data_IF_217623074238
#
_entry.id   IF_217623074238
#
_cell.length_a   1.000
_cell.length_b   1.000
_cell.length_c   1.000
_cell.angle_alpha   90.00
_cell.angle_beta   90.00
_cell.angle_gamma   90.00
#
_symmetry.space_group_name_H-M   'P 1'
#
loop_
_entity.id
_entity.type
_entity.pdbx_description
1 polymer ?
#
# COMPACT_ATOMS: atom_id res chain seq x y z
N UNK A 1 10.59 49.46 28.46
CA UNK A 1 10.10 49.63 28.10
C UNK A 1 9.78 49.18 26.19
N UNK A 2 8.41 48.61 26.07
CA UNK A 2 7.31 47.89 25.16
C UNK A 2 7.19 48.91 24.70
N UNK A 3 7.79 48.21 22.54
CA UNK A 3 7.15 49.48 21.67
C UNK A 3 6.15 48.11 21.03
N UNK A 4 5.02 48.53 21.01
CA UNK A 4 3.96 47.91 19.89
C UNK A 4 4.10 48.37 18.75
N UNK A 5 4.38 47.67 17.50
CA UNK A 5 4.27 47.67 16.34
C UNK A 5 2.70 46.72 15.98
N UNK A 6 1.43 47.49 15.80
CA UNK A 6 0.70 47.14 14.51
C UNK A 6 1.04 47.38 13.52
N UNK A 7 0.05 47.01 12.71
CA UNK A 7 -0.14 46.59 11.04
C UNK A 7 -0.35 45.23 10.74
N UNK A 8 -0.86 44.81 9.30
CA UNK A 8 -1.78 45.55 9.01
C UNK A 8 -3.10 44.59 8.48
N UNK A 9 -4.05 44.49 8.73
CA UNK A 9 -5.14 43.73 8.09
C UNK A 9 -5.24 44.67 6.49
N UNK A 10 -4.97 43.17 5.72
CA UNK A 10 -5.31 43.90 4.25
C UNK A 10 -5.82 42.29 3.83
N UNK A 11 -6.58 42.98 2.92
CA UNK A 11 -8.28 42.65 2.69
C UNK A 11 -8.56 41.57 1.99
N UNK A 12 -9.60 41.52 2.33
CA UNK A 12 -11.26 40.49 1.14
C UNK A 12 -10.38 40.49 0.09
N UNK A 13 -10.85 39.48 -0.56
CA UNK A 13 -11.48 39.28 -2.03
C UNK A 13 -11.26 37.55 -2.42
N UNK A 14 -12.55 37.07 -2.01
CA UNK A 14 -13.67 36.04 -2.45
C UNK A 14 -13.99 36.20 -3.96
N UNK A 15 -13.72 34.92 -4.50
CA UNK A 15 -14.21 34.92 -5.96
C UNK A 15 -15.13 33.83 -5.75
N UNK A 16 -16.58 34.44 -5.33
CA UNK A 16 -17.37 33.70 -5.49
C UNK A 16 -17.85 33.10 -7.02
N UNK A 17 -17.39 31.84 -7.53
CA UNK A 17 -17.88 31.27 -8.45
C UNK A 17 -19.55 30.46 -8.44
N UNK A 18 -20.62 30.94 -9.31
CA UNK A 18 -21.56 30.41 -9.32
C UNK A 18 -21.55 29.02 -9.82
N UNK A 19 -22.85 28.82 -9.33
CA UNK A 19 -23.48 27.70 -9.81
C UNK A 19 -23.43 27.04 -11.31
N UNK A 20 -23.75 25.99 -11.82
CA UNK A 20 -23.93 25.42 -13.14
C UNK A 20 -24.79 24.51 -13.06
N UNK A 21 -25.84 24.84 -12.83
CA UNK A 21 -27.01 23.29 -12.92
C UNK A 21 -26.90 23.38 -14.60
N UNK A 22 -27.58 22.19 -14.71
CA UNK A 22 -28.06 21.62 -16.30
C UNK A 22 -26.49 20.54 -16.38
N UNK A 23 -27.26 19.42 -17.17
CA UNK A 23 -28.42 19.10 -17.20
C UNK A 23 -28.20 16.76 -17.31
N UNK A 24 -29.30 16.77 -16.35
CA UNK A 24 -29.34 15.05 -16.58
C UNK A 24 -29.18 14.21 -18.02
N UNK A 25 -28.32 13.56 -18.75
CA UNK A 25 -28.68 13.11 -19.39
C UNK A 25 -29.06 11.45 -19.11
N UNK A 26 -30.30 10.99 -19.05
CA UNK A 26 -30.43 10.19 -19.27
C UNK A 26 -30.37 9.29 -20.58
N UNK A 27 -29.24 8.63 -20.67
CA UNK A 27 -29.05 7.32 -21.59
C UNK A 27 -29.22 6.27 -20.93
N UNK A 28 -30.61 5.63 -20.97
CA UNK A 28 -30.65 4.27 -21.03
C UNK A 28 -30.01 3.18 -22.31
N UNK A 29 -29.18 2.61 -21.47
CA UNK A 29 -28.01 1.74 -22.45
C UNK A 29 -28.90 0.34 -21.49
N UNK A 30 -29.69 -0.54 -21.87
CA UNK A 30 -30.09 -1.48 -21.54
C UNK A 30 -29.21 -2.62 -22.16
N UNK A 31 -28.14 -2.76 -21.20
CA UNK A 31 -27.11 -4.14 -21.48
C UNK A 31 -27.36 -5.58 -20.64
N UNK A 32 -28.30 -6.17 -21.92
CA UNK A 32 -28.43 -7.47 -21.42
C UNK A 32 -27.42 -8.19 -20.75
N UNK A 33 -27.68 -8.90 -20.16
CA UNK A 33 -27.49 -10.33 -19.23
C UNK A 33 -27.15 -11.30 -19.66
N UNK A 34 -26.05 -11.76 -20.25
CA UNK A 34 -25.51 -12.45 -20.99
C UNK A 34 -24.86 -13.66 -20.30
N UNK A 35 -26.07 -14.74 -20.35
CA UNK A 35 -26.13 -15.96 -19.49
C UNK A 35 -25.10 -16.73 -19.50
N UNK A 36 -24.64 -17.40 -17.92
CA UNK A 36 -23.48 -18.53 -18.08
C UNK A 36 -23.70 -20.04 -19.12
N UNK A 37 -22.65 -20.39 -19.40
CA UNK A 37 -22.30 -21.46 -19.68
C UNK A 37 -21.62 -22.41 -18.82
N UNK A 38 -22.61 -23.19 -18.07
CA UNK A 38 -22.25 -24.09 -17.10
C UNK A 38 -21.36 -25.43 -17.75
N UNK A 39 -20.02 -25.28 -18.06
CA UNK A 39 -19.55 -26.46 -18.26
C UNK A 39 -19.59 -27.40 -17.32
N UNK A 40 -20.32 -28.34 -16.84
CA UNK A 40 -19.81 -29.61 -16.88
C UNK A 40 -18.79 -29.82 -16.71
N UNK A 41 -19.16 -30.37 -14.81
CA UNK A 41 -17.75 -31.43 -14.03
C UNK A 41 -17.73 -32.78 -14.84
N UNK A 42 -16.89 -32.74 -15.66
CA UNK A 42 -16.38 -34.08 -15.71
C UNK A 42 -15.25 -34.95 -14.84
N UNK A 43 -15.98 -36.25 -13.88
CA UNK A 43 -15.41 -37.15 -13.30
C UNK A 43 -14.78 -38.14 -14.17
N UNK A 44 -13.45 -38.02 -14.21
CA UNK A 44 -12.80 -39.64 -14.51
C UNK A 44 -12.29 -40.22 -13.58
N UNK A 45 -13.34 -41.26 -13.24
CA UNK A 45 -12.71 -42.62 -13.15
C UNK A 45 -11.81 -42.93 -12.20
N UNK A 46 -11.96 -43.30 -10.45
CA UNK A 46 -11.03 -44.42 -10.06
C UNK A 46 -10.41 -45.42 -10.60
N UNK A 47 -8.68 -44.55 -10.58
CA UNK A 47 -7.52 -45.98 -10.71
C UNK A 47 -7.07 -46.29 -9.59
N UNK A 48 -7.33 -47.64 -8.78
CA UNK A 48 -6.65 -48.52 -8.59
C UNK A 48 -5.39 -47.63 -7.54
N UNK A 49 -5.63 -48.44 -6.23
CA UNK A 49 -4.81 -48.70 -5.13
C UNK A 49 -3.19 -48.98 -5.69
N UNK A 50 -2.49 -48.06 -6.11
CA UNK A 50 -0.79 -48.33 -5.73
C UNK A 50 -0.09 -47.68 -4.34
N UNK A 51 0.22 -48.38 -3.46
CA UNK A 51 0.91 -47.50 -2.55
C UNK A 51 2.19 -46.72 -2.87
N UNK A 52 1.89 -45.46 -2.75
CA UNK A 52 3.19 -44.48 -2.93
C UNK A 52 4.18 -44.98 -2.20
N UNK A 53 5.42 -45.59 -2.93
CA UNK A 53 6.54 -46.07 -2.31
C UNK A 53 7.05 -44.67 -2.11
N UNK A 54 7.47 -44.77 -0.69
CA UNK A 54 8.53 -44.12 0.20
C UNK A 54 9.41 -43.45 -0.53
N UNK A 55 9.07 -42.51 -0.65
CA UNK A 55 10.36 -41.20 -0.61
C UNK A 55 9.81 -39.62 -0.91
N UNK A 56 8.83 -39.22 -0.29
CA UNK A 56 8.65 -37.69 0.32
C UNK A 56 10.15 -37.29 0.45
N UNK A 57 10.73 -36.95 -0.48
CA UNK A 57 11.41 -35.55 -0.03
C UNK A 57 11.44 -34.82 0.76
N UNK A 58 11.18 -34.72 1.67
CA UNK A 58 10.77 -33.70 2.64
C UNK A 58 11.28 -32.29 2.61
N UNK A 59 10.87 -31.23 2.03
CA UNK A 59 11.20 -30.05 1.89
C UNK A 59 11.76 -29.84 2.87
N UNK A 60 13.16 -29.84 3.35
CA UNK A 60 13.45 -29.16 4.23
C UNK A 60 14.01 -27.42 4.36
N UNK A 61 12.45 -26.85 4.50
CA UNK A 61 12.58 -25.62 4.36
C UNK A 61 12.22 -25.43 6.45
N UNK A 62 13.35 -25.05 7.20
CA UNK A 62 13.64 -24.50 8.02
C UNK A 62 13.28 -23.56 8.58
N UNK A 63 12.35 -22.49 8.00
CA UNK A 63 11.67 -21.54 7.83
C UNK A 63 10.47 -21.79 8.82
N UNK A 64 10.66 -21.13 10.59
CA UNK A 64 9.97 -20.90 10.87
C UNK A 64 8.61 -20.66 11.18
N UNK A 65 7.23 -21.28 10.82
CA UNK A 65 6.07 -21.23 10.79
C UNK A 65 6.15 -19.12 10.63
N UNK A 66 6.69 -18.61 11.63
CA UNK A 66 6.25 -17.28 11.50
C UNK A 66 6.68 -16.20 10.26
N UNK A 67 8.07 -16.90 10.25
CA UNK A 67 8.78 -15.75 9.15
C UNK A 67 8.46 -15.83 7.92
N UNK A 68 7.72 -17.09 7.37
CA UNK A 68 6.53 -16.97 6.03
C UNK A 68 5.22 -16.26 6.12
N UNK A 69 4.76 -16.11 7.54
CA UNK A 69 3.49 -15.10 7.81
C UNK A 69 4.10 -13.86 7.62
N UNK A 70 5.20 -13.23 7.80
CA UNK A 70 5.75 -12.08 8.04
C UNK A 70 6.18 -11.66 6.49
N UNK A 71 6.21 -12.61 5.79
CA UNK A 71 7.20 -12.47 4.47
C UNK A 71 5.48 -12.29 3.20
N UNK A 72 4.31 -12.88 3.65
CA UNK A 72 3.04 -12.65 2.93
C UNK A 72 2.69 -11.58 3.70
N UNK A 73 3.11 -10.70 4.82
CA UNK A 73 2.38 -9.93 5.39
C UNK A 73 3.31 -8.02 4.53
N UNK A 74 4.60 -8.67 4.29
CA UNK A 74 5.32 -7.77 3.42
C UNK A 74 5.02 -7.78 1.67
N UNK A 75 4.80 -8.81 1.83
CA UNK A 75 4.34 -8.98 0.21
C UNK A 75 2.80 -8.34 0.01
N UNK A 76 1.97 -8.25 0.87
CA UNK A 76 0.62 -7.91 1.38
C UNK A 76 1.00 -6.09 1.45
N UNK A 77 1.22 -6.15 1.63
CA UNK A 77 1.67 -4.37 2.16
C UNK A 77 2.56 -3.52 1.00
N UNK A 78 3.23 -4.50 0.19
CA UNK A 78 3.60 -3.89 -1.05
C UNK A 78 2.84 -4.00 -1.90
N UNK A 79 2.12 -4.94 -2.42
CA UNK A 79 1.17 -4.98 -3.41
C UNK A 79 0.15 -3.76 -3.14
N UNK A 80 -0.31 -3.48 -2.25
CA UNK A 80 -0.90 -3.03 -1.77
C UNK A 80 -0.60 -1.79 -2.10
N UNK A 81 0.28 -0.82 -1.96
CA UNK A 81 1.54 0.22 -2.29
C UNK A 81 1.41 0.51 -3.30
N UNK A 82 1.67 -0.28 -4.19
CA UNK A 82 1.80 -0.69 -5.57
C UNK A 82 0.39 -0.54 -6.41
N UNK A 83 -0.93 -1.16 -5.33
CA UNK A 83 -2.01 -0.75 -6.18
C UNK A 83 -2.65 0.73 -6.50
N UNK A 84 -2.39 1.40 -5.40
CA UNK A 84 -2.75 2.76 -5.02
C UNK A 84 -1.88 3.59 -5.54
N UNK A 85 -0.47 3.30 -6.10
CA UNK A 85 0.71 3.91 -7.12
C UNK A 85 -0.18 4.02 -8.64
N UNK A 86 -1.18 5.33 -8.26
CA UNK A 86 -1.85 5.36 -9.58
C UNK A 86 -1.29 6.40 -10.75
N UNK A 87 -1.32 6.14 -12.11
CA UNK A 87 -0.88 7.33 -12.67
C UNK A 87 -2.07 8.78 -12.74
N UNK A 88 -2.07 9.81 -12.77
CA UNK A 88 -2.61 10.71 -12.27
C UNK A 88 -2.09 12.07 -13.56
N UNK A 89 -2.66 12.69 -14.76
CA UNK A 89 -2.46 13.48 -15.38
C UNK A 89 -1.10 14.57 -14.99
N UNK A 90 -1.56 14.97 -13.33
CA UNK A 90 -1.28 16.31 -12.92
C UNK A 90 0.01 15.45 -11.84
N UNK A 91 0.48 14.33 -12.45
CA UNK A 91 2.10 14.04 -11.87
C UNK A 91 3.34 14.42 -12.30
N UNK A 92 2.86 15.11 -13.76
CA UNK A 92 4.31 15.46 -14.17
C UNK A 92 4.78 16.82 -13.47
N UNK A 93 4.27 17.12 -12.71
CA UNK A 93 4.38 18.48 -12.20
C UNK A 93 4.07 18.63 -10.18
N UNK A 94 3.23 17.38 -10.12
CA UNK A 94 2.82 17.36 -8.39
C UNK A 94 2.65 15.75 -8.12
N UNK A 95 2.78 15.36 -6.85
CA UNK A 95 3.02 13.63 -6.37
C UNK A 95 1.09 13.26 -6.33
N UNK A 96 1.36 12.17 -6.15
CA UNK A 96 0.02 11.34 -5.40
C UNK A 96 0.14 10.51 -4.45
N UNK A 97 -0.65 10.89 -3.63
CA UNK A 97 -0.84 10.28 -2.18
C UNK A 97 -1.06 8.78 -1.82
N UNK A 98 -0.24 8.13 -1.36
CA UNK A 98 -0.79 6.46 -0.74
C UNK A 98 -0.56 6.26 0.58
N UNK A 99 -1.82 5.92 0.61
CA UNK A 99 -2.94 5.51 2.03
C UNK A 99 -2.78 4.31 2.75
N UNK A 100 -1.71 3.24 2.56
CA UNK A 100 -2.30 1.69 3.18
C UNK A 100 -2.61 1.93 4.27
N UNK A 101 -3.87 0.87 4.96
CA UNK A 101 -3.75 0.41 6.23
C UNK A 101 -3.98 -1.15 6.07
N UNK A 102 -3.47 -1.61 7.03
CA UNK A 102 -3.12 -3.03 7.64
C UNK A 102 -3.64 -3.05 8.79
N UNK A 103 -4.80 -3.60 8.89
CA UNK A 103 -5.48 -3.91 9.98
C UNK A 103 -5.15 -5.11 10.88
N UNK A 104 -5.10 -5.91 12.25
CA UNK A 104 -4.88 -7.10 13.09
C UNK A 104 -3.81 -7.18 13.00
N UNK A 105 -2.82 -6.19 13.52
CA UNK A 105 -1.45 -6.54 13.74
C UNK A 105 -0.65 -6.47 14.81
N UNK A 106 -0.19 -6.95 15.15
CA UNK A 106 0.34 -7.41 16.67
C UNK A 106 1.66 -6.44 17.17
N UNK A 107 2.25 -5.85 18.30
CA UNK A 107 3.58 -5.30 18.16
C UNK A 107 4.56 -6.38 17.95
N UNK A 108 4.62 -7.38 18.08
CA UNK A 108 5.77 -8.38 17.41
C UNK A 108 5.67 -8.62 16.06
N UNK A 109 4.67 -8.40 15.60
CA UNK A 109 4.47 -8.75 13.70
C UNK A 109 4.95 -7.04 13.05
N UNK A 110 4.85 -6.23 13.76
CA UNK A 110 5.52 -5.02 13.58
C UNK A 110 6.71 -4.66 13.74
N UNK A 111 7.39 -5.33 14.42
CA UNK A 111 9.12 -5.16 14.98
C UNK A 111 9.59 -6.33 14.18
N UNK A 112 8.68 -7.05 13.60
CA UNK A 112 9.26 -8.28 12.62
C UNK A 112 9.29 -7.64 11.18
N UNK A 113 7.99 -7.08 10.59
CA UNK A 113 8.24 -6.23 9.58
C UNK A 113 9.34 -5.09 9.37
N UNK A 114 9.59 -4.11 10.18
CA UNK A 114 10.31 -3.33 10.14
C UNK A 114 11.80 -3.62 10.56
N UNK A 115 12.07 -4.74 11.03
CA UNK A 115 13.71 -5.35 11.95
C UNK A 115 13.66 -4.25 12.58
N UNK A 116 15.15 -5.35 13.33
CA UNK A 116 15.74 -4.36 14.19
C UNK A 116 16.23 -3.29 14.22
N UNK A 117 16.87 -2.68 12.97
CA UNK A 117 17.50 -1.37 12.17
C UNK A 117 16.67 -0.41 12.50
N UNK A 118 15.21 -0.73 11.93
CA UNK A 118 13.77 0.31 11.51
C UNK A 118 12.99 0.74 12.64
N UNK A 119 13.30 -0.49 13.45
CA UNK A 119 12.12 -0.61 14.75
C UNK A 119 13.01 -0.04 15.83
N UNK A 120 14.45 0.34 16.34
CA UNK A 120 15.54 0.97 16.40
C UNK A 120 15.55 2.00 16.69
N UNK A 121 15.18 2.77 15.09
CA UNK A 121 14.78 4.32 15.03
C UNK A 121 13.60 4.71 15.06
N UNK A 122 12.38 4.23 15.33
CA UNK A 122 11.30 4.34 15.39
C UNK A 122 10.59 5.09 16.37
N UNK A 123 9.90 6.19 16.22
CA UNK A 123 9.47 6.91 17.76
C UNK A 123 8.62 5.94 18.34
N UNK A 124 8.77 5.68 19.40
CA UNK A 124 7.84 4.77 20.71
C UNK A 124 7.12 5.43 20.96
N UNK A 125 5.80 5.57 21.29
CA UNK A 125 4.83 6.60 22.27
C UNK A 125 3.93 5.25 23.17
N UNK A 126 3.48 5.49 23.70
CA UNK A 126 2.92 4.25 25.02
C UNK A 126 1.97 4.24 24.09
N UNK A 127 0.82 5.06 22.61
CA UNK A 127 -0.07 4.56 21.99
C UNK A 127 0.43 4.10 20.35
N UNK A 128 1.57 4.22 20.03
CA UNK A 128 1.70 4.55 18.66
C UNK A 128 3.63 4.17 18.55
N UNK A 129 3.70 3.74 17.50
CA UNK A 129 5.21 3.04 16.84
C UNK A 129 4.72 4.22 15.24
N UNK A 130 5.74 5.11 15.30
CA UNK A 130 5.72 5.25 14.10
C UNK A 130 7.02 5.20 13.41
N UNK A 131 8.08 4.99 12.44
CA UNK A 131 8.80 5.02 11.67
C UNK A 131 9.35 5.82 10.33
N UNK A 132 10.05 6.79 9.61
CA UNK A 132 9.66 6.76 8.25
C UNK A 132 11.03 6.64 7.52
N UNK A 133 10.71 6.15 6.51
CA UNK A 133 12.16 5.39 5.93
C UNK A 133 12.95 6.90 5.35
N UNK A 134 13.99 6.59 4.84
CA UNK A 134 14.63 7.65 4.51
C UNK A 134 15.78 7.20 2.97
N UNK A 135 15.65 5.66 2.81
CA UNK A 135 16.15 5.68 1.99
C UNK A 135 15.65 4.16 1.03
N UNK A 136 16.47 3.93 -0.29
CA UNK A 136 15.68 2.44 -0.92
C UNK A 136 16.36 1.36 -0.06
N UNK A 137 17.76 1.38 0.70
CA UNK A 137 17.70 0.51 1.83
C UNK A 137 16.94 0.14 2.74
N UNK A 138 16.37 0.99 2.95
CA UNK A 138 15.25 1.04 4.23
C UNK A 138 14.00 0.11 3.81
N UNK A 139 13.63 0.86 2.50
CA UNK A 139 12.65 0.46 1.80
C UNK A 139 12.66 -1.46 1.42
N UNK A 140 13.93 -1.85 1.18
CA UNK A 140 14.32 -3.12 0.85
C UNK A 140 14.02 -4.16 2.34
N UNK A 141 14.73 -3.02 3.34
CA UNK A 141 14.73 -4.31 4.26
C UNK A 141 13.23 -3.97 4.94
N UNK A 142 12.04 -3.28 5.01
CA UNK A 142 10.70 -3.17 4.97
C UNK A 142 9.92 -4.10 4.62
N UNK A 143 10.26 -4.24 2.73
CA UNK A 143 9.64 -4.27 1.63
C UNK A 143 10.26 -5.58 1.36
N UNK A 144 11.19 -5.96 1.13
CA UNK A 144 12.14 -6.65 0.38
C UNK A 144 12.78 -6.40 -0.89
N UNK A 145 11.73 -4.85 -1.62
CA UNK A 145 12.46 -4.30 -2.61
C UNK A 145 11.37 -2.88 -2.56
N UNK A 146 12.30 -1.82 -3.15
CA UNK A 146 11.14 -0.77 -3.43
C UNK A 146 10.25 -0.71 -4.12
N UNK A 147 9.07 0.18 -4.12
CA UNK A 147 7.73 -0.03 -4.53
C UNK A 147 8.32 0.57 -6.15
N UNK A 148 7.57 -0.28 -7.12
CA UNK A 148 7.79 0.61 -8.60
C UNK A 148 6.78 -0.26 -9.15
N UNK A 149 6.56 0.61 -10.43
CA UNK A 149 5.41 0.47 -11.01
C UNK A 149 5.85 1.03 -12.37
N UNK A 150 5.79 0.57 -13.27
CA UNK A 150 6.47 1.06 -14.69
C UNK A 150 5.07 1.74 -15.88
N UNK A 151 4.97 2.79 -15.91
CA UNK A 151 4.48 3.09 -17.20
C UNK A 151 4.76 3.09 -18.67
N UNK A 152 3.51 3.59 -19.29
CA UNK A 152 3.87 2.81 -20.64
C UNK A 152 5.30 4.16 -21.45
N UNK A 153 6.04 3.75 -22.27
CA UNK A 153 6.71 4.86 -22.96
C UNK A 153 8.15 5.23 -21.85
N UNK A 154 9.11 3.92 -21.04
CA UNK A 154 9.94 4.36 -20.42
C UNK A 154 9.86 4.76 -19.05
N UNK A 155 9.11 6.12 -18.62
CA UNK A 155 8.48 5.97 -17.49
C UNK A 155 8.07 5.52 -16.41
N UNK A 156 8.36 5.49 -15.09
CA UNK A 156 7.92 4.87 -13.81
C UNK A 156 7.26 5.78 -12.80
N UNK A 157 6.42 5.07 -12.08
CA UNK A 157 5.79 5.64 -10.28
C UNK A 157 6.84 5.07 -9.55
N UNK A 158 7.40 5.77 -8.66
CA UNK A 158 8.23 5.39 -7.26
C UNK A 158 8.12 6.39 -6.47
N UNK A 159 8.14 5.90 -5.23
CA UNK A 159 8.28 6.85 -3.90
C UNK A 159 8.98 7.91 -3.82
N UNK A 160 8.36 8.97 -3.68
CA UNK A 160 9.24 10.51 -3.39
C UNK A 160 9.94 10.11 -2.48
N UNK A 161 11.21 10.56 -2.38
CA UNK A 161 12.20 10.53 -1.71
C UNK A 161 12.56 9.53 -0.94
N UNK A 162 12.16 8.20 -1.48
CA UNK A 162 11.86 6.92 -0.99
C UNK A 162 11.59 6.71 0.40
N UNK A 163 11.04 7.89 0.58
CA UNK A 163 10.21 8.15 2.30
C UNK A 163 8.15 7.59 1.82
N UNK A 164 8.54 6.34 2.75
CA UNK A 164 7.40 5.65 3.70
C UNK A 164 7.10 5.73 5.13
N UNK A 165 6.19 6.54 5.32
CA UNK A 165 5.55 6.75 6.89
C UNK A 165 4.98 5.86 7.09
N UNK A 166 5.73 4.70 8.12
CA UNK A 166 4.53 3.54 9.08
C UNK A 166 4.05 4.12 9.92
N UNK A 167 2.56 4.04 10.87
CA UNK A 167 2.30 4.28 11.35
C UNK A 167 1.81 3.30 12.16
N UNK A 168 2.22 2.69 13.28
CA UNK A 168 1.23 1.62 14.24
C UNK A 168 0.34 2.55 15.20
N UNK A 169 -0.72 1.80 15.24
CA UNK A 169 -1.52 2.53 16.67
C UNK A 169 -1.88 1.08 17.16
N UNK A 170 -1.20 0.75 18.73
CA UNK A 170 -1.09 -0.06 19.06
C UNK A 170 -3.26 -0.46 19.81
N UNK A 171 -3.69 0.73 20.34
CA UNK A 171 -4.97 0.73 20.20
C UNK A 171 -5.83 -0.11 19.41
N UNK A 172 -5.62 0.28 18.33
CA UNK A 172 -6.33 -0.47 17.43
C UNK A 172 -5.71 -1.63 16.70
N UNK A 173 -4.22 -2.01 17.08
CA UNK A 173 -3.53 -3.18 15.84
C UNK A 173 -3.56 -2.51 14.49
N UNK A 174 -3.51 -1.03 13.87
CA UNK A 174 -3.81 -0.65 12.77
C UNK A 174 -1.93 -0.28 12.36
N UNK A 175 -1.47 -0.92 11.16
CA UNK A 175 -0.29 -0.44 10.60
C UNK A 175 -1.03 0.81 9.44
N UNK A 176 -0.49 2.16 9.32
CA UNK A 176 -0.92 3.07 8.13
C UNK A 176 0.22 2.93 7.65
N UNK A 177 0.43 2.84 6.20
CA UNK A 177 1.46 3.62 5.57
C UNK A 177 1.38 4.36 4.53
N UNK A 178 2.06 5.89 4.85
CA UNK A 178 1.68 6.62 4.44
C UNK A 178 2.90 7.29 3.62
N UNK A 179 2.74 7.54 2.36
CA UNK A 179 4.06 7.71 1.25
C UNK A 179 3.29 8.84 -0.14
N UNK A 180 4.06 9.59 -0.69
CA UNK A 180 4.04 10.33 -1.86
C UNK A 180 4.62 9.36 -3.12
N UNK A 181 3.75 9.59 -4.19
CA UNK A 181 4.63 9.00 -5.33
C UNK A 181 4.56 9.56 -6.26
N UNK A 182 5.56 9.98 -6.95
CA UNK A 182 6.32 10.41 -8.04
C UNK A 182 6.84 10.19 -9.12
N UNK A 183 6.00 10.37 -10.57
CA UNK A 183 6.95 10.28 -12.13
C UNK A 183 8.21 10.38 -12.22
N UNK A 184 9.22 8.98 -12.37
CA UNK A 184 10.32 9.48 -12.41
C UNK A 184 10.54 8.67 -14.14
N UNK A 185 11.44 9.53 -14.80
CA UNK A 185 11.38 9.38 -16.42
C UNK A 185 12.54 8.95 -16.98
#
# INVERSE_FOLDING_TARGET
>A
MPKRLANASDSEQEPTWTDSEEAPSEEDSDYEQESQPKKKAKTPANKENKPPSKSAKTPTSGVKPQEKVIERLRRSLLTSINAQMVYKKSLKRSSSRVNVEIPNLTPADVEAILGPALYGRATKGPKQVAVTTGSSADLKEVLGRAPYKSLRYGAALVLAQDALKLVYSRDSGILKATAACIMDK
#
